data_IF_635713248536
#
_entry.id   IF_635713248536
#
_cell.length_a   1.000
_cell.length_b   1.000
_cell.length_c   1.000
_cell.angle_alpha   90.00
_cell.angle_beta   90.00
_cell.angle_gamma   90.00
#
_symmetry.space_group_name_H-M   'P 1'
#
loop_
_entity.id
_entity.type
_entity.pdbx_description
1 polymer ?
#
# COMPACT_ATOMS: atom_id res chain seq x y z
N UNK A 1 2.25 -1.90 -30.17
CA UNK A 1 3.51 -1.60 -30.69
C UNK A 1 4.03 -1.01 -29.31
N UNK A 2 5.31 -1.53 -29.20
CA UNK A 2 5.93 -1.57 -28.02
C UNK A 2 7.34 0.07 -28.36
N UNK A 3 7.25 0.93 -27.46
CA UNK A 3 8.16 1.91 -27.39
C UNK A 3 10.02 1.31 -27.45
N UNK A 4 10.80 1.68 -28.40
CA UNK A 4 11.66 0.98 -28.24
C UNK A 4 12.87 1.98 -27.83
N UNK A 5 12.40 2.03 -26.38
CA UNK A 5 13.09 3.19 -25.82
C UNK A 5 13.49 2.55 -24.46
N UNK A 6 14.76 2.88 -24.37
CA UNK A 6 16.06 2.25 -23.14
C UNK A 6 15.08 2.47 -21.82
N UNK A 7 15.40 1.19 -21.34
CA UNK A 7 14.96 1.81 -19.40
C UNK A 7 15.87 1.62 -18.82
N UNK A 8 15.82 2.36 -17.46
CA UNK A 8 16.49 1.92 -16.40
C UNK A 8 15.79 2.14 -15.01
N UNK A 9 16.19 0.79 -13.81
CA UNK A 9 15.10 0.80 -12.95
C UNK A 9 15.44 0.84 -11.66
N UNK A 10 15.38 1.85 -11.14
CA UNK A 10 16.00 2.46 -9.72
C UNK A 10 14.62 1.90 -8.48
N UNK A 11 15.55 1.50 -7.69
CA UNK A 11 14.70 0.52 -6.51
C UNK A 11 14.83 1.73 -5.43
N UNK A 12 14.17 2.87 -4.90
CA UNK A 12 13.94 3.90 -3.99
C UNK A 12 12.43 3.12 -3.45
N UNK A 13 12.80 3.46 -1.88
CA UNK A 13 11.60 3.72 -1.12
C UNK A 13 10.56 4.87 -1.45
N UNK A 14 9.70 4.63 -0.76
CA UNK A 14 8.37 4.94 -1.55
C UNK A 14 8.45 6.82 -1.45
N UNK A 15 8.93 7.53 -0.16
CA UNK A 15 9.41 8.60 0.36
C UNK A 15 10.14 9.29 -0.58
N UNK A 16 11.05 8.37 -1.04
CA UNK A 16 12.65 8.89 -1.67
C UNK A 16 12.15 8.74 -3.53
N UNK A 17 11.27 7.77 -3.95
CA UNK A 17 10.76 7.91 -5.36
C UNK A 17 10.32 9.22 -5.81
N UNK A 18 9.29 9.35 -4.50
CA UNK A 18 8.23 10.83 -4.63
C UNK A 18 9.12 11.93 -5.25
N UNK A 19 10.07 12.07 -4.41
CA UNK A 19 10.99 13.48 -4.52
C UNK A 19 12.22 13.07 -4.91
N UNK A 20 12.60 11.54 -5.76
CA UNK A 20 13.45 11.81 -6.99
C UNK A 20 12.33 11.99 -8.63
N UNK A 21 11.19 11.74 -8.39
CA UNK A 21 10.37 12.23 -9.37
C UNK A 21 9.89 13.98 -9.29
N UNK A 22 9.93 14.62 -8.03
CA UNK A 22 9.54 15.77 -8.28
C UNK A 22 10.49 16.33 -8.19
N UNK A 23 12.08 15.66 -8.51
CA UNK A 23 13.09 16.80 -8.71
C UNK A 23 13.75 16.31 -10.07
N UNK A 24 12.60 15.12 -11.45
CA UNK A 24 13.22 15.26 -12.27
C UNK A 24 14.50 14.34 -12.15
N UNK A 25 14.64 13.17 -11.59
CA UNK A 25 15.67 12.11 -11.24
C UNK A 25 15.07 10.83 -12.04
N UNK A 26 13.83 10.61 -11.75
CA UNK A 26 13.24 9.56 -12.57
C UNK A 26 12.06 10.11 -13.14
N UNK A 27 11.95 9.55 -14.29
CA UNK A 27 11.11 10.32 -15.11
C UNK A 27 9.74 9.80 -14.48
N UNK A 28 9.14 8.40 -14.64
CA UNK A 28 8.09 8.16 -14.55
C UNK A 28 7.94 7.37 -12.81
N UNK A 29 6.53 7.09 -12.11
CA UNK A 29 6.55 6.14 -11.02
C UNK A 29 5.32 5.61 -11.45
N UNK A 30 4.87 4.57 -10.54
CA UNK A 30 3.59 3.63 -10.39
C UNK A 30 3.06 3.98 -9.14
N UNK A 31 1.99 4.07 -9.24
CA UNK A 31 1.16 4.53 -8.28
C UNK A 31 -0.64 4.46 -8.16
N UNK A 32 -0.96 4.11 -7.23
CA UNK A 32 -2.93 4.50 -6.83
C UNK A 32 -3.05 5.97 -6.49
N UNK A 33 -4.08 6.45 -7.92
CA UNK A 33 -4.84 7.29 -7.07
C UNK A 33 -5.23 7.13 -5.97
N UNK A 34 -6.23 6.02 -5.81
CA UNK A 34 -6.66 5.95 -4.55
C UNK A 34 -6.00 6.03 -3.40
N UNK A 35 -4.66 5.87 -3.55
CA UNK A 35 -3.43 6.09 -2.26
C UNK A 35 -3.84 7.55 -1.78
N UNK A 36 -4.18 8.49 -2.47
CA UNK A 36 -4.09 10.19 -2.08
C UNK A 36 -5.61 10.21 -1.27
N UNK A 37 -5.37 11.43 -0.18
CA UNK A 37 -6.66 11.97 -0.18
C UNK A 37 -7.33 12.91 -0.84
N UNK A 38 -7.27 13.39 -1.84
CA UNK A 38 -8.45 13.63 -2.43
C UNK A 38 -8.63 12.90 -3.77
N UNK A 39 -7.93 11.43 -4.03
CA UNK A 39 -7.61 10.91 -5.31
C UNK A 39 -7.20 11.76 -6.67
N UNK A 40 -6.38 12.45 -6.14
CA UNK A 40 -5.67 13.50 -7.32
C UNK A 40 -4.49 13.35 -7.18
N UNK A 41 -3.44 12.63 -8.45
CA UNK A 41 -1.52 12.94 -8.04
C UNK A 41 -1.20 13.94 -8.55
N UNK A 42 -1.68 14.87 -8.70
CA UNK A 42 -1.01 16.37 -8.66
C UNK A 42 -1.07 16.65 -9.90
N UNK A 43 -1.59 18.44 -9.91
CA UNK A 43 -1.54 19.23 -10.82
C UNK A 43 -0.15 19.29 -12.35
N UNK A 44 0.55 18.98 -11.92
CA UNK A 44 1.79 18.86 -12.22
C UNK A 44 2.23 17.52 -12.66
N UNK A 45 1.61 16.53 -12.57
CA UNK A 45 1.63 15.29 -13.24
C UNK A 45 0.45 14.80 -14.50
N UNK A 46 0.89 13.81 -15.52
CA UNK A 46 -0.26 13.15 -16.34
C UNK A 46 -0.10 11.44 -15.56
N UNK A 47 -1.20 10.92 -15.83
CA UNK A 47 -1.14 9.17 -16.02
C UNK A 47 -1.71 8.57 -17.60
N UNK A 48 -1.07 7.48 -17.14
CA UNK A 48 -1.47 6.31 -17.80
C UNK A 48 -2.92 5.82 -18.18
N UNK A 49 -3.32 5.31 -19.04
CA UNK A 49 -4.24 4.42 -18.82
C UNK A 49 -3.93 3.50 -17.91
N UNK A 50 -5.23 2.79 -16.74
CA UNK A 50 -4.70 2.02 -15.78
C UNK A 50 -4.00 0.78 -16.58
N UNK A 51 -3.00 0.15 -15.69
CA UNK A 51 -2.15 -0.78 -16.07
C UNK A 51 -2.84 -2.60 -15.50
N UNK A 52 -3.35 -1.89 -14.07
CA UNK A 52 -3.95 -3.50 -13.21
C UNK A 52 -5.14 -3.04 -12.24
N UNK A 53 -5.37 -3.13 -11.57
CA UNK A 53 -6.33 -3.11 -10.32
C UNK A 53 -5.73 -3.57 -9.22
N UNK A 54 -5.39 -2.94 -7.55
CA UNK A 54 -4.93 -3.41 -6.92
C UNK A 54 -6.18 -3.45 -5.95
N UNK A 55 -6.10 -4.51 -4.93
CA UNK A 55 -7.19 -4.46 -3.21
C UNK A 55 -6.20 -4.25 -2.31
N UNK A 56 -6.15 -3.66 -1.29
CA UNK A 56 -5.55 -3.68 -0.32
C UNK A 56 -6.54 -3.75 0.69
N UNK A 57 -6.56 -4.83 2.05
CA UNK A 57 -7.43 -5.28 3.34
C UNK A 57 -6.76 -4.70 4.46
N UNK A 58 -7.60 -4.38 5.20
CA UNK A 58 -7.21 -4.50 6.57
C UNK A 58 -7.33 -5.92 7.14
N UNK A 59 -6.28 -6.18 7.01
CA UNK A 59 -5.22 -8.34 7.31
C UNK A 59 -5.34 -8.20 8.62
N UNK A 60 -6.26 -9.48 9.74
CA UNK A 60 -5.82 -9.36 10.90
C UNK A 60 -5.42 -11.41 10.97
N UNK A 61 -5.38 -11.22 12.29
CA UNK A 61 -5.47 -12.59 12.91
C UNK A 61 -6.93 -13.07 12.47
N UNK A 62 -7.09 -14.64 12.28
CA UNK A 62 -8.88 -15.22 12.17
C UNK A 62 -9.54 -14.65 13.42
N UNK A 63 -9.13 -14.99 14.85
CA UNK A 63 -9.68 -15.04 15.98
C UNK A 63 -9.95 -13.23 16.43
N UNK A 64 -9.63 -12.74 15.61
CA UNK A 64 -9.91 -11.18 15.96
C UNK A 64 -10.54 -10.09 14.74
N UNK A 65 -11.11 -11.25 13.54
CA UNK A 65 -11.21 -10.72 12.37
C UNK A 65 -12.58 -9.59 12.27
N UNK A 66 -13.38 -10.19 13.26
CA UNK A 66 -14.83 -9.87 13.49
C UNK A 66 -14.88 -8.21 14.17
N UNK A 67 -13.19 -8.08 14.82
CA UNK A 67 -13.19 -6.98 15.43
C UNK A 67 -13.14 -5.96 14.11
N UNK A 68 -12.82 -6.40 13.25
CA UNK A 68 -11.97 -5.36 12.10
C UNK A 68 -13.35 -5.64 10.68
N UNK A 69 -13.87 -6.08 11.05
CA UNK A 69 -15.27 -6.11 9.99
C UNK A 69 -15.63 -4.94 9.26
N UNK A 70 -15.61 -3.87 9.77
CA UNK A 70 -15.19 -2.18 8.90
C UNK A 70 -14.25 -1.79 8.93
N UNK A 71 -13.71 -0.90 7.66
CA UNK A 71 -12.60 0.27 7.93
C UNK A 71 -12.94 0.91 8.87
N UNK A 72 -13.76 1.81 9.38
CA UNK A 72 -13.71 2.70 10.54
C UNK A 72 -13.58 2.29 12.08
N UNK A 73 -13.59 0.44 12.44
CA UNK A 73 -13.33 0.05 13.15
C UNK A 73 -11.32 -0.16 13.34
N UNK A 74 -10.77 0.37 12.21
CA UNK A 74 -9.33 0.23 12.70
C UNK A 74 -8.95 2.01 13.25
N UNK A 75 -10.14 3.11 12.66
CA UNK A 75 -9.82 3.93 13.22
C UNK A 75 -9.45 4.32 14.91
N UNK A 76 -8.29 4.80 15.13
CA UNK A 76 -7.85 5.20 17.11
C UNK A 76 -7.08 4.07 17.24
N UNK A 77 -6.89 3.12 16.49
CA UNK A 77 -6.44 1.64 17.00
C UNK A 77 -4.86 1.70 16.27
N UNK A 78 -4.19 0.72 16.62
CA UNK A 78 -2.41 0.59 16.71
C UNK A 78 -2.57 -0.35 14.94
N UNK A 79 -2.48 0.09 13.87
CA UNK A 79 -2.34 -0.70 12.59
C UNK A 79 -1.08 -0.86 11.88
N UNK A 80 -0.86 -1.76 11.96
CA UNK A 80 0.81 -1.86 11.16
C UNK A 80 0.43 -1.15 9.53
N UNK A 81 1.64 -0.51 8.91
CA UNK A 81 1.95 -0.35 8.01
C UNK A 81 3.55 -0.43 7.39
N UNK A 82 3.67 -0.51 6.52
CA UNK A 82 4.50 -0.18 5.64
C UNK A 82 5.31 1.27 5.85
N UNK A 83 6.52 1.74 6.29
CA UNK A 83 7.09 2.70 6.55
C UNK A 83 7.04 3.78 5.31
N UNK A 84 7.02 4.80 4.75
CA UNK A 84 6.83 5.51 3.76
C UNK A 84 5.74 5.29 2.68
N UNK A 85 4.90 4.43 3.34
CA UNK A 85 3.61 4.72 2.05
C UNK A 85 2.56 5.25 3.14
N UNK A 86 1.70 5.96 1.86
CA UNK A 86 1.19 6.81 1.67
C UNK A 86 -0.37 5.84 1.74
N UNK A 87 -1.57 5.99 2.97
CA UNK A 87 -2.51 5.49 2.85
C UNK A 87 -3.13 6.77 3.24
N UNK A 88 -4.54 6.86 2.46
CA UNK A 88 -5.61 7.89 2.19
C UNK A 88 -6.30 8.50 3.50
N UNK A 89 -6.19 7.86 4.49
CA UNK A 89 -6.63 7.75 5.80
C UNK A 89 -5.90 7.88 7.34
N UNK A 90 -4.50 8.22 6.75
CA UNK A 90 -3.22 7.87 7.48
C UNK A 90 -3.68 8.83 9.24
N UNK A 91 -4.54 9.81 8.51
CA UNK A 91 -4.94 10.45 9.54
C UNK A 91 -6.16 10.22 11.20
N UNK A 92 -6.41 9.03 10.80
CA UNK A 92 -7.53 7.97 11.27
C UNK A 92 -7.00 7.17 12.17
N UNK A 93 -6.16 6.93 11.90
CA UNK A 93 -5.33 5.71 13.10
C UNK A 93 -3.81 5.99 13.09
N UNK A 94 -3.42 5.17 14.34
CA UNK A 94 -1.76 5.06 14.93
C UNK A 94 -0.98 4.48 14.37
N UNK A 95 0.15 4.85 13.32
CA UNK A 95 0.89 3.62 12.72
C UNK A 95 1.71 2.88 13.15
N UNK A 96 1.94 1.69 13.35
CA UNK A 96 3.45 0.65 14.08
C UNK A 96 3.99 0.31 12.02
N UNK A 97 5.06 1.49 11.73
CA UNK A 97 5.45 1.12 10.76
C UNK A 97 6.72 -0.32 10.80
N UNK A 98 6.82 -0.78 9.51
CA UNK A 98 7.32 -1.98 9.39
C UNK A 98 8.17 -1.89 8.17
N UNK A 99 8.88 -2.71 7.91
CA UNK A 99 9.74 -2.19 6.49
C UNK A 99 9.54 -3.09 5.61
N UNK A 100 8.58 -3.88 5.29
CA UNK A 100 7.92 -4.38 4.40
C UNK A 100 6.19 -5.21 4.40
N UNK A 101 5.77 -5.34 4.00
CA UNK A 101 4.72 -6.36 4.29
C UNK A 101 4.81 -8.10 4.10
N UNK A 102 6.26 -8.51 4.46
CA UNK A 102 6.55 -9.76 4.78
C UNK A 102 6.62 -9.21 6.39
N UNK A 103 7.17 -8.30 6.94
CA UNK A 103 7.60 -7.94 8.10
C UNK A 103 6.05 -7.79 8.94
N UNK A 104 5.22 -6.92 8.37
CA UNK A 104 3.89 -6.74 8.78
C UNK A 104 3.04 -8.18 8.91
N UNK A 105 2.94 -9.21 8.15
CA UNK A 105 2.56 -10.81 8.65
C UNK A 105 3.13 -11.55 9.64
N UNK A 106 4.20 -10.97 9.78
CA UNK A 106 5.25 -11.77 11.32
C UNK A 106 5.19 -10.60 12.07
N UNK A 107 4.63 -9.31 12.35
CA UNK A 107 4.41 -8.82 13.19
C UNK A 107 2.87 -8.92 13.66
N UNK A 108 1.54 -8.85 13.15
CA UNK A 108 0.74 -9.76 13.30
C UNK A 108 1.18 -11.40 14.05
N UNK A 109 1.23 -11.96 13.49
CA UNK A 109 1.62 -13.57 14.23
C UNK A 109 2.50 -13.47 15.75
N UNK A 110 3.23 -12.24 16.01
CA UNK A 110 3.59 -11.66 17.29
C UNK A 110 2.85 -11.10 18.20
N UNK A 111 1.31 -10.34 17.49
CA UNK A 111 0.60 -9.68 18.24
C UNK A 111 0.77 -8.46 18.56
N UNK A 112 2.14 -7.58 17.60
CA UNK A 112 2.35 -6.79 17.62
C UNK A 112 1.70 -5.37 17.58
N UNK A 113 -0.03 -5.56 16.55
CA UNK A 113 -0.78 -5.00 16.61
C UNK A 113 -1.50 -6.05 16.07
N UNK A 114 -3.14 -5.55 15.83
CA UNK A 114 -4.41 -6.58 15.38
C UNK A 114 -4.35 -6.90 14.30
N UNK A 115 -4.01 -5.33 13.51
CA UNK A 115 -4.61 -4.95 11.95
C UNK A 115 -3.57 -4.54 11.52
N UNK A 116 -3.51 -4.79 10.05
CA UNK A 116 -2.28 -4.21 9.24
C UNK A 116 -3.08 -3.88 7.78
N UNK A 117 -2.69 -2.86 6.93
CA UNK A 117 -3.00 -2.46 5.87
C UNK A 117 -1.68 -3.10 4.99
N UNK A 118 -2.60 -4.23 3.83
CA UNK A 118 -1.67 -4.86 2.82
C UNK A 118 -2.51 -5.00 2.14
N UNK A 119 -1.64 -5.76 0.40
CA UNK A 119 -2.21 -6.05 -0.61
C UNK A 119 -2.85 -7.08 -0.81
N UNK A 120 -4.08 -7.39 -1.04
CA UNK A 120 -4.87 -9.22 -1.34
C UNK A 120 -3.49 -9.95 -1.58
N UNK A 121 -3.08 -10.17 -2.33
CA UNK A 121 -2.33 -11.41 -2.90
C UNK A 121 -0.49 -11.09 -2.88
N UNK A 122 -0.32 -10.07 -2.01
CA UNK A 122 1.15 -9.91 -0.90
C UNK A 122 0.35 -10.55 0.70
N UNK A 123 -0.53 -10.13 0.85
CA UNK A 123 -0.94 -10.84 2.63
C UNK A 123 -1.14 -12.02 2.19
N UNK A 124 -1.56 -12.61 1.54
CA UNK A 124 -1.66 -14.27 0.70
C UNK A 124 -0.94 -14.80 0.29
N UNK A 125 0.23 -14.25 0.03
CA UNK A 125 1.50 -14.73 -0.20
C UNK A 125 2.94 -14.80 0.63
N UNK A 126 2.88 -13.75 1.42
CA UNK A 126 3.47 -13.32 2.81
C UNK A 126 2.49 -14.66 3.99
N UNK A 127 1.51 -14.79 3.99
CA UNK A 127 1.13 -15.36 4.69
C UNK A 127 1.44 -17.09 5.15
N UNK A 128 0.99 -17.54 3.19
CA UNK A 128 1.19 -18.69 2.94
C UNK A 128 2.84 -18.94 3.69
N UNK A 129 3.83 -17.83 2.86
CA UNK A 129 5.57 -18.05 3.14
C UNK A 129 5.85 -18.30 4.52
N UNK A 130 5.13 -17.68 5.72
CA UNK A 130 5.39 -17.29 7.08
C UNK A 130 4.59 -17.96 8.10
N UNK A 131 3.84 -19.18 7.41
CA UNK A 131 2.44 -20.18 7.73
C UNK A 131 2.03 -19.54 8.94
N UNK A 132 1.54 -17.95 8.57
CA UNK A 132 0.56 -17.30 9.38
C UNK A 132 -0.70 -17.26 9.00
N UNK A 133 -1.96 -18.24 9.60
CA UNK A 133 -2.92 -18.27 9.19
C UNK A 133 -3.43 -16.73 9.27
N UNK A 134 -4.19 -15.60 8.25
CA UNK A 134 -4.84 -14.34 8.23
C UNK A 134 -6.06 -14.46 7.76
N UNK A 135 -7.02 -13.18 8.20
CA UNK A 135 -8.44 -13.39 7.79
C UNK A 135 -8.11 -11.28 7.15
N UNK A 136 -8.39 -11.51 5.89
CA UNK A 136 -9.00 -10.50 4.99
C UNK A 136 -10.00 -9.93 5.61
N UNK A 137 -10.08 -8.82 6.85
CA UNK A 137 -11.32 -8.47 8.15
C UNK A 137 -11.96 -7.37 7.03
N UNK A 138 -11.36 -6.45 6.03
CA UNK A 138 -12.53 -5.51 5.77
C UNK A 138 -11.96 -4.82 4.50
N UNK A 139 -12.18 -4.50 3.46
CA UNK A 139 -12.04 -3.67 2.36
C UNK A 139 -11.05 -2.17 3.00
N UNK A 140 -9.74 -1.99 2.42
CA UNK A 140 -9.58 -0.77 2.88
C UNK A 140 -9.46 0.52 2.01
N UNK A 141 -8.59 -0.11 0.33
CA UNK A 141 -9.21 0.16 -1.06
C UNK A 141 -8.99 -0.56 -2.09
N UNK A 142 -9.18 0.05 -3.06
CA UNK A 142 -9.71 -1.03 -4.56
C UNK A 142 -9.24 -0.03 -5.51
N UNK A 143 -7.99 0.04 -5.95
CA UNK A 143 -7.63 1.26 -7.21
C UNK A 143 -6.96 0.88 -8.81
N UNK A 144 -6.88 1.35 -9.85
CA UNK A 144 -5.93 1.15 -10.52
C UNK A 144 -4.80 1.86 -10.00
N UNK A 145 -4.21 0.79 -10.80
CA UNK A 145 -2.66 1.57 -10.80
C UNK A 145 -2.06 2.09 -12.20
N UNK A 146 -1.54 2.97 -12.17
CA UNK A 146 -1.03 3.58 -13.20
C UNK A 146 0.40 4.23 -13.55
N UNK A 147 0.89 4.26 -14.04
CA UNK A 147 2.04 5.16 -14.42
C UNK A 147 1.40 6.60 -14.42
N UNK A 148 2.34 7.33 -13.32
CA UNK A 148 2.63 8.62 -13.67
C UNK A 148 3.87 9.32 -14.08
N UNK A 149 3.32 9.99 -14.37
CA UNK A 149 4.70 11.19 -15.64
C UNK A 149 4.71 12.24 -15.45
N UNK A 150 6.01 12.68 -15.10
CA UNK A 150 5.97 14.32 -15.05
C UNK A 150 5.61 15.27 -16.20
N UNK A 151 5.51 16.51 -15.41
CA UNK A 151 4.57 17.58 -17.19
C UNK A 151 6.14 18.05 -17.64
#
# INVERSE_FOLDING_TARGET
MQAAIPTETSYLPVKRAVTALELGQIDFDVVSPNWFKDKIIGVDYVSSVPLFEVTEYFVTLPNVAVEFNQAEMAYGQLVGTVAGYAYFDDDKFTRADFLSESELVKGLAKGRFKVAIIEERAAQYWAEKHQTSIALASLHTKGDIVIRLRK
#
